data_IF_260430078438
#
_entry.id   IF_260430078438
#
_cell.length_a   1.000
_cell.length_b   1.000
_cell.length_c   1.000
_cell.angle_alpha   90.00
_cell.angle_beta   90.00
_cell.angle_gamma   90.00
#
_symmetry.space_group_name_H-M   'P 1'
#
loop_
_entity.id
_entity.type
_entity.pdbx_description
1 polymer ?
#
# COMPACT_ATOMS: atom_id res chain seq x y z
N UNK A 1 5.55 14.37 22.38
CA UNK A 1 5.12 13.21 21.35
C UNK A 1 5.99 12.29 21.71
N UNK A 2 7.22 11.90 22.22
CA UNK A 2 8.01 11.30 22.83
C UNK A 2 7.17 9.81 23.82
N UNK A 3 5.85 10.45 23.96
CA UNK A 3 5.69 9.16 25.04
C UNK A 3 4.44 8.56 24.44
N UNK A 4 3.73 8.61 23.33
CA UNK A 4 3.47 7.61 22.85
C UNK A 4 4.08 6.31 21.79
N UNK A 5 5.22 7.52 20.96
CA UNK A 5 6.35 6.69 20.06
C UNK A 5 7.03 5.85 21.39
N UNK A 6 7.57 6.15 22.38
CA UNK A 6 8.23 5.35 23.13
C UNK A 6 7.42 4.74 24.06
N UNK A 7 6.11 4.65 24.33
CA UNK A 7 5.76 3.81 24.69
C UNK A 7 4.59 2.46 23.71
N UNK A 8 4.43 3.13 22.45
CA UNK A 8 4.56 2.19 21.72
C UNK A 8 6.03 0.79 21.42
N UNK A 9 7.12 1.30 21.27
CA UNK A 9 8.59 0.89 20.99
C UNK A 9 8.76 0.17 22.36
N UNK A 10 8.46 0.95 23.54
CA UNK A 10 8.50 0.21 24.55
C UNK A 10 7.55 -1.44 25.13
N UNK A 11 6.44 -1.03 24.10
CA UNK A 11 5.58 -1.96 24.47
C UNK A 11 6.38 -3.21 23.42
N UNK A 12 6.76 -2.59 22.56
CA UNK A 12 6.98 -3.80 21.37
C UNK A 12 8.02 -4.63 22.10
N UNK A 13 9.39 -3.96 22.43
CA UNK A 13 10.28 -4.04 23.11
C UNK A 13 10.73 -4.74 24.11
N UNK A 14 9.34 -4.60 24.96
CA UNK A 14 9.20 -5.61 26.25
C UNK A 14 7.99 -6.98 26.25
N UNK A 15 8.48 -7.08 25.21
CA UNK A 15 7.63 -8.91 24.27
C UNK A 15 8.82 -9.60 24.61
N UNK A 16 9.12 -9.98 25.67
CA UNK A 16 9.93 -11.46 25.65
C UNK A 16 9.42 -12.42 25.10
N UNK A 17 10.09 -12.32 24.00
CA UNK A 17 9.85 -13.51 23.22
C UNK A 17 10.21 -15.04 23.47
N UNK A 18 8.95 -15.19 24.26
CA UNK A 18 8.33 -16.83 24.97
C UNK A 18 8.69 -17.32 23.22
N UNK A 19 9.56 -18.46 23.28
CA UNK A 19 9.38 -18.99 21.82
C UNK A 19 7.95 -19.97 21.86
N UNK A 20 7.43 -20.45 20.97
CA UNK A 20 6.18 -20.18 20.55
C UNK A 20 5.63 -21.78 21.86
N UNK A 21 4.84 -21.76 22.48
CA UNK A 21 3.86 -22.88 23.14
C UNK A 21 3.08 -23.11 22.05
N UNK A 22 2.93 -24.53 21.64
CA UNK A 22 2.07 -25.09 21.05
C UNK A 22 1.02 -24.49 20.77
N UNK A 23 0.91 -23.88 19.34
CA UNK A 23 -0.19 -23.34 19.33
C UNK A 23 -0.98 -24.31 18.10
N UNK A 24 -2.18 -24.65 19.03
CA UNK A 24 -3.34 -25.29 17.94
C UNK A 24 -3.62 -24.41 16.47
N UNK A 25 -3.33 -24.85 15.32
CA UNK A 25 -3.86 -23.68 14.20
C UNK A 25 -3.76 -24.64 13.18
N UNK A 26 -3.39 -23.89 12.26
CA UNK A 26 -3.59 -24.59 10.30
C UNK A 26 -2.59 -24.04 9.77
N UNK A 27 -1.81 -25.32 9.06
CA UNK A 27 -0.69 -25.43 7.97
C UNK A 27 -1.21 -25.33 6.71
N UNK A 28 -0.47 -24.04 6.37
CA UNK A 28 -0.82 -23.97 5.09
C UNK A 28 0.05 -23.42 3.68
N UNK A 29 0.67 -24.13 3.14
CA UNK A 29 2.07 -24.29 2.12
C UNK A 29 3.18 -23.38 3.14
N UNK A 30 3.52 -23.82 4.25
CA UNK A 30 4.77 -24.01 5.14
C UNK A 30 4.59 -23.11 6.15
N UNK A 31 3.30 -21.76 5.60
CA UNK A 31 2.81 -20.44 6.70
C UNK A 31 2.03 -21.68 8.07
N UNK A 32 2.19 -20.83 9.07
CA UNK A 32 1.16 -21.47 10.25
C UNK A 32 0.36 -20.07 10.86
N UNK A 33 -1.22 -20.94 10.77
CA UNK A 33 -2.07 -19.52 10.99
C UNK A 33 -2.81 -19.92 12.55
N UNK A 34 -2.77 -19.26 13.29
CA UNK A 34 -3.61 -19.60 14.29
C UNK A 34 -5.30 -18.91 13.74
N UNK A 35 -5.88 -20.09 14.63
CA UNK A 35 -7.35 -20.10 14.21
C UNK A 35 -8.12 -18.50 13.86
N UNK A 36 -7.72 -17.55 14.41
CA UNK A 36 -8.26 -15.92 14.32
C UNK A 36 -7.77 -15.25 12.69
N UNK A 37 -6.66 -16.40 12.55
CA UNK A 37 -5.81 -15.55 11.42
C UNK A 37 -6.84 -16.10 10.23
N UNK A 38 -6.94 -17.75 10.30
CA UNK A 38 -7.11 -18.85 9.40
C UNK A 38 -8.57 -18.19 9.57
N UNK A 39 -9.04 -17.83 10.27
CA UNK A 39 -10.66 -17.49 10.11
C UNK A 39 -10.96 -16.21 8.86
N UNK A 40 -10.03 -15.16 9.18
CA UNK A 40 -9.92 -13.89 8.42
C UNK A 40 -9.41 -14.35 7.17
N UNK A 41 -8.57 -15.46 7.11
CA UNK A 41 -8.12 -15.71 5.14
C UNK A 41 -9.37 -16.19 5.20
N UNK A 42 -10.30 -17.01 5.40
CA UNK A 42 -10.98 -17.35 4.61
C UNK A 42 -12.30 -16.85 4.53
N UNK A 43 -12.64 -16.16 5.22
CA UNK A 43 -13.79 -15.46 5.26
C UNK A 43 -13.90 -14.65 3.99
N UNK A 44 -12.32 -13.90 4.08
CA UNK A 44 -12.07 -12.95 2.60
C UNK A 44 -12.20 -13.65 1.58
N UNK A 45 -11.47 -14.87 1.32
CA UNK A 45 -11.70 -15.65 0.55
C UNK A 45 -13.07 -16.30 -0.29
N UNK A 46 -14.16 -16.61 1.07
CA UNK A 46 -15.31 -17.19 0.39
C UNK A 46 -16.15 -15.81 -0.16
N UNK A 47 -15.97 -14.54 0.43
CA UNK A 47 -16.16 -13.50 0.08
C UNK A 47 -16.15 -13.47 -1.41
N UNK A 48 -14.75 -13.48 -1.56
CA UNK A 48 -14.77 -13.33 -3.26
C UNK A 48 -14.99 -14.71 -4.31
N UNK A 49 -14.78 -15.62 -4.06
CA UNK A 49 -15.13 -16.76 -4.41
C UNK A 49 -17.28 -16.78 -4.66
N UNK A 50 -18.15 -16.51 -3.30
CA UNK A 50 -19.09 -15.68 -4.08
C UNK A 50 -19.79 -14.93 -4.53
N UNK A 51 -18.52 -13.75 -4.72
CA UNK A 51 -18.96 -12.36 -6.14
C UNK A 51 -18.67 -13.50 -7.37
N UNK A 52 -17.43 -14.16 -6.98
CA UNK A 52 -17.22 -14.78 -8.62
C UNK A 52 -18.31 -15.73 -8.68
N UNK A 53 -18.89 -16.46 -8.00
CA UNK A 53 -19.81 -17.50 -8.65
C UNK A 53 -21.40 -16.44 -9.24
N UNK A 54 -21.57 -15.44 -8.83
CA UNK A 54 -22.50 -14.89 -8.82
C UNK A 54 -22.40 -13.92 -9.89
N UNK A 55 -21.51 -13.41 -10.14
CA UNK A 55 -20.76 -12.48 -11.63
C UNK A 55 -21.14 -13.45 -12.63
N UNK A 56 -20.56 -14.81 -12.58
CA UNK A 56 -21.09 -16.04 -13.09
C UNK A 56 -22.33 -15.90 -13.45
N UNK A 57 -23.33 -16.32 -12.82
CA UNK A 57 -24.40 -16.19 -12.56
C UNK A 57 -25.24 -14.88 -13.65
N UNK A 58 -24.50 -13.86 -13.31
CA UNK A 58 -25.32 -12.51 -14.05
C UNK A 58 -24.64 -12.62 -15.30
N UNK A 59 -23.20 -13.00 -15.68
CA UNK A 59 -23.05 -12.83 -17.30
C UNK A 59 -23.89 -13.99 -18.30
N UNK A 60 -24.11 -15.39 -17.36
CA UNK A 60 -24.98 -16.30 -18.11
C UNK A 60 -26.37 -15.88 -18.38
N UNK A 61 -26.88 -15.29 -17.52
CA UNK A 61 -28.20 -14.45 -17.78
C UNK A 61 -28.57 -13.02 -18.34
N UNK A 62 -27.33 -12.66 -18.87
CA UNK A 62 -27.27 -11.25 -19.83
C UNK A 62 -27.15 -11.47 -21.60
N UNK A 63 -26.05 -13.13 -21.30
CA UNK A 63 -25.79 -13.65 -22.79
C UNK A 63 -27.53 -14.04 -23.23
N UNK A 64 -28.11 -14.83 -21.96
CA UNK A 64 -29.60 -14.97 -22.56
C UNK A 64 -30.24 -14.20 -23.50
N UNK A 65 -30.14 -12.76 -22.93
CA UNK A 65 -31.20 -11.96 -22.99
C UNK A 65 -30.65 -10.93 -24.52
N UNK A 66 -29.93 -11.38 -25.15
CA UNK A 66 -28.41 -10.68 -26.27
C UNK A 66 -28.39 -9.09 -26.20
N UNK A 67 -28.19 -9.01 -24.91
CA UNK A 67 -27.37 -7.62 -24.42
C UNK A 67 -26.04 -7.49 -24.50
N UNK A 68 -25.11 -7.36 -25.81
CA UNK A 68 -23.86 -7.00 -25.95
C UNK A 68 -23.50 -6.18 -24.90
N UNK A 69 -22.66 -6.49 -23.89
CA UNK A 69 -22.27 -6.39 -22.70
C UNK A 69 -20.58 -6.59 -22.77
N UNK A 70 -20.20 -5.11 -22.41
CA UNK A 70 -18.28 -5.72 -22.06
C UNK A 70 -18.25 -6.56 -21.00
N UNK A 71 -19.12 -7.16 -20.08
CA UNK A 71 -18.94 -8.38 -18.90
C UNK A 71 -19.57 -10.20 -20.14
N UNK A 72 -19.67 -9.79 -21.13
CA UNK A 72 -19.60 -10.81 -21.58
C UNK A 72 -18.92 -11.83 -22.06
N UNK A 73 -17.46 -11.62 -21.88
CA UNK A 73 -16.43 -12.18 -21.98
C UNK A 73 -15.59 -12.31 -20.50
N UNK A 74 -14.88 -13.73 -20.75
CA UNK A 74 -13.93 -13.69 -19.28
C UNK A 74 -13.19 -12.43 -19.03
N UNK A 75 -12.79 -12.02 -18.04
CA UNK A 75 -11.85 -11.46 -17.71
C UNK A 75 -10.45 -12.27 -17.98
N UNK A 76 -9.93 -11.09 -18.77
CA UNK A 76 -8.31 -11.54 -19.63
C UNK A 76 -7.08 -10.82 -18.31
N UNK A 77 -7.32 -10.16 -17.47
CA UNK A 77 -6.21 -9.27 -16.78
C UNK A 77 -7.04 -9.36 -15.15
N UNK A 78 -6.11 -8.64 -14.31
CA UNK A 78 -6.38 -8.55 -12.62
C UNK A 78 -7.16 -7.43 -12.85
N UNK A 79 -7.28 -5.93 -14.38
CA UNK A 79 -8.49 -5.15 -13.77
C UNK A 79 -9.46 -5.51 -14.50
N UNK A 80 -9.89 -6.08 -15.50
CA UNK A 80 -11.22 -6.86 -15.91
C UNK A 80 -11.61 -7.96 -14.35
N UNK A 81 -10.42 -8.91 -13.88
CA UNK A 81 -11.48 -9.26 -13.01
C UNK A 81 -11.78 -8.73 -12.26
N UNK A 82 -11.14 -7.42 -11.67
CA UNK A 82 -11.72 -6.81 -10.59
C UNK A 82 -13.47 -6.05 -11.01
N UNK A 83 -13.46 -5.82 -12.04
CA UNK A 83 -15.10 -5.22 -13.27
C UNK A 83 -15.71 -5.94 -13.00
N UNK A 84 -15.42 -7.45 -13.16
CA UNK A 84 -16.13 -8.67 -13.12
C UNK A 84 -16.92 -8.75 -11.74
N UNK A 85 -15.76 -9.03 -11.00
CA UNK A 85 -16.04 -9.70 -9.44
C UNK A 85 -16.78 -8.25 -8.85
N UNK A 86 -17.00 -7.44 -9.06
CA UNK A 86 -17.77 -6.11 -8.82
C UNK A 86 -19.07 -6.49 -8.91
N UNK A 87 -19.27 -6.97 -10.45
CA UNK A 87 -20.99 -7.50 -10.94
C UNK A 87 -21.59 -8.45 -9.86
N UNK A 88 -20.83 -8.92 -9.36
CA UNK A 88 -21.80 -10.00 -8.27
C UNK A 88 -21.61 -9.34 -7.07
N UNK A 89 -20.84 -8.47 -6.50
CA UNK A 89 -21.19 -7.49 -5.18
C UNK A 89 -22.79 -7.12 -5.21
N UNK A 90 -22.88 -6.82 -4.15
CA UNK A 90 -24.10 -6.17 -3.98
C UNK A 90 -24.08 -4.28 -3.99
N UNK A 91 -25.12 -4.27 -4.51
CA UNK A 91 -25.20 -2.79 -5.12
C UNK A 91 -24.48 -1.63 -3.92
N UNK A 92 -25.21 -1.82 -2.72
CA UNK A 92 -24.87 -0.88 -1.80
C UNK A 92 -23.30 -0.52 -1.61
N UNK A 93 -22.73 -1.76 -1.78
CA UNK A 93 -21.40 -2.22 -1.95
C UNK A 93 -20.48 -1.42 -2.56
N UNK A 94 -20.81 -1.62 -4.05
CA UNK A 94 -20.53 -1.26 -5.24
C UNK A 94 -20.46 0.28 -4.98
N UNK A 95 -21.75 0.85 -4.61
CA UNK A 95 -22.04 2.21 -4.54
C UNK A 95 -21.09 2.92 -3.62
N UNK A 96 -20.70 2.44 -2.40
CA UNK A 96 -19.69 2.57 -1.61
C UNK A 96 -18.08 2.81 -2.36
N UNK A 97 -18.08 1.65 -2.92
CA UNK A 97 -16.75 1.42 -3.36
C UNK A 97 -16.71 2.85 -4.17
N UNK A 98 -17.41 2.57 -5.65
CA UNK A 98 -17.37 3.85 -6.24
C UNK A 98 -16.91 5.24 -6.12
N UNK A 99 -17.84 5.72 -4.87
CA UNK A 99 -17.74 6.77 -3.73
C UNK A 99 -16.02 7.31 -3.52
N UNK A 100 -15.54 6.31 -2.91
CA UNK A 100 -14.28 6.07 -2.41
C UNK A 100 -13.27 6.54 -3.45
N UNK A 101 -13.45 5.66 -4.51
CA UNK A 101 -12.44 5.97 -5.58
C UNK A 101 -12.23 6.86 -5.95
N UNK A 102 -13.61 7.28 -6.32
CA UNK A 102 -13.88 8.76 -6.81
C UNK A 102 -13.34 10.14 -6.09
N UNK A 103 -13.84 9.56 -4.53
CA UNK A 103 -13.45 10.79 -3.90
C UNK A 103 -11.37 10.81 -3.73
N UNK A 104 -10.97 9.65 -3.83
CA UNK A 104 -9.40 9.24 -4.03
C UNK A 104 -8.96 10.34 -4.95
N UNK A 105 -9.53 9.32 -6.37
CA UNK A 105 -8.87 10.05 -7.69
C UNK A 105 -9.41 11.65 -7.49
N UNK A 106 -10.15 12.50 -7.21
CA UNK A 106 -10.25 13.78 -6.77
C UNK A 106 -9.51 14.70 -6.51
N UNK A 107 -8.62 13.97 -5.26
CA UNK A 107 -7.59 14.62 -4.30
C UNK A 107 -6.18 14.09 -5.61
N UNK A 108 -6.00 13.05 -5.73
CA UNK A 108 -4.82 12.64 -6.93
C UNK A 108 -5.16 14.03 -7.90
N UNK A 109 -6.26 14.05 -8.41
CA UNK A 109 -6.36 15.21 -9.72
C UNK A 109 -5.70 16.60 -8.94
N UNK A 110 -6.23 16.88 -7.78
CA UNK A 110 -5.90 17.87 -7.26
C UNK A 110 -4.19 18.69 -6.73
N UNK A 111 -3.99 17.20 -6.41
CA UNK A 111 -1.99 17.44 -6.27
C UNK A 111 -1.60 17.26 -7.44
N UNK A 112 -1.62 16.84 -8.46
CA UNK A 112 -1.29 16.55 -9.55
C UNK A 112 -1.02 18.21 -10.25
N UNK A 113 -2.60 19.09 -10.15
CA UNK A 113 -2.42 20.20 -10.71
C UNK A 113 -1.63 21.23 -9.93
N UNK A 114 -1.44 21.15 -8.47
CA UNK A 114 -0.69 21.77 -7.95
C UNK A 114 0.83 21.58 -7.94
N UNK A 115 1.29 19.74 -8.74
CA UNK A 115 2.65 19.95 -8.30
C UNK A 115 3.01 20.46 -10.31
N UNK A 116 1.39 20.75 -10.93
CA UNK A 116 2.34 21.31 -12.31
C UNK A 116 2.09 22.66 -12.35
N UNK A 117 1.50 23.35 -11.41
CA UNK A 117 1.48 24.41 -10.87
C UNK A 117 2.90 24.85 -10.81
N UNK A 118 3.53 24.35 -9.88
CA UNK A 118 4.84 24.31 -9.18
C UNK A 118 6.10 24.07 -10.50
N UNK A 119 5.66 23.11 -11.07
CA UNK A 119 6.39 23.23 -12.33
C UNK A 119 6.66 24.68 -13.36
N UNK A 120 5.42 25.22 -13.84
CA UNK A 120 4.74 26.03 -14.81
C UNK A 120 5.65 27.46 -13.85
N UNK A 121 5.74 27.12 -12.81
CA UNK A 121 5.82 28.56 -12.13
C UNK A 121 7.13 29.32 -12.14
N UNK A 122 6.96 30.75 -12.17
CA UNK A 122 7.85 31.89 -12.38
C UNK A 122 8.38 32.13 -10.99
N UNK A 123 9.77 32.15 -11.39
CA UNK A 123 10.63 32.68 -9.80
C UNK A 123 10.29 31.95 -8.29
N UNK A 124 10.47 31.22 -8.10
CA UNK A 124 10.22 31.16 -6.09
C UNK A 124 9.55 29.81 -6.25
N UNK A 125 8.72 29.37 -7.17
CA UNK A 125 7.76 28.50 -6.78
C UNK A 125 8.12 26.95 -7.65
N UNK A 126 9.18 26.61 -7.22
CA UNK A 126 10.19 25.74 -8.04
C UNK A 126 9.33 24.35 -7.85
N UNK A 127 8.94 23.03 -8.14
CA UNK A 127 8.90 21.69 -8.05
C UNK A 127 10.54 21.20 -7.88
N UNK A 128 10.34 20.34 -6.95
CA UNK A 128 11.75 19.60 -7.08
C UNK A 128 12.20 19.02 -8.36
N UNK A 129 13.22 19.47 -8.55
CA UNK A 129 14.08 18.42 -10.14
C UNK A 129 13.79 16.53 -9.85
N UNK A 130 14.49 16.02 -8.49
CA UNK A 130 13.77 14.86 -8.53
C UNK A 130 12.54 14.60 -7.56
N UNK A 131 12.47 13.41 -7.71
CA UNK A 131 11.04 13.08 -6.99
C UNK A 131 11.44 11.54 -6.00
N UNK A 132 12.13 11.30 -4.77
CA UNK A 132 11.83 9.33 -4.80
C UNK A 132 10.88 9.23 -3.90
N UNK A 133 10.34 8.35 -4.41
CA UNK A 133 8.95 7.65 -3.38
C UNK A 133 9.59 6.41 -3.31
N UNK A 134 10.07 6.66 -1.80
CA UNK A 134 10.46 4.85 -1.12
C UNK A 134 9.50 4.34 -0.35
N UNK A 135 9.61 2.96 -1.10
CA UNK A 135 8.09 2.23 -0.31
C UNK A 135 8.53 1.23 0.68
N UNK A 136 8.91 1.06 1.62
CA UNK A 136 9.20 -0.30 2.57
C UNK A 136 7.86 -0.37 3.65
N UNK A 137 8.20 -1.63 3.82
CA UNK A 137 6.45 -2.42 4.76
C UNK A 137 6.64 -3.76 4.45
N UNK A 138 6.40 -4.31 4.99
CA UNK A 138 5.81 -6.08 5.19
C UNK A 138 4.81 -6.29 3.79
N UNK A 139 4.84 -7.49 3.08
CA UNK A 139 4.48 -8.19 2.44
C UNK A 139 2.66 -8.26 2.35
N UNK A 140 1.97 -7.94 1.80
CA UNK A 140 1.16 -7.70 1.39
C UNK A 140 0.07 -6.35 2.79
N UNK A 141 1.17 -5.23 2.69
CA UNK A 141 0.82 -3.99 3.36
C UNK A 141 -0.14 -3.12 2.40
N UNK A 142 0.31 -3.28 1.43
CA UNK A 142 -0.72 -2.10 0.19
C UNK A 142 0.23 -1.20 -0.38
N UNK A 143 1.57 -1.53 0.06
CA UNK A 143 2.43 -0.54 -0.93
C UNK A 143 2.10 0.05 -1.90
N UNK A 144 2.03 -0.63 -3.12
CA UNK A 144 1.29 -0.07 -4.82
C UNK A 144 0.22 0.64 -4.38
N UNK A 145 -0.82 -0.33 -3.96
CA UNK A 145 -2.90 0.15 -3.97
C UNK A 145 -2.14 1.44 -3.34
N UNK A 146 -1.22 1.64 -2.63
CA UNK A 146 -1.60 3.19 -1.77
C UNK A 146 -0.27 4.28 -2.48
N UNK A 147 0.61 3.96 -2.31
CA UNK A 147 1.38 4.26 -3.19
C UNK A 147 1.26 4.78 -4.15
N UNK A 148 1.33 4.48 -5.16
CA UNK A 148 1.13 4.84 -6.59
C UNK A 148 0.04 5.67 -7.00
N UNK A 149 -1.07 6.41 -5.68
CA UNK A 149 -1.79 7.30 -5.93
C UNK A 149 -0.78 8.98 -6.03
N UNK A 150 0.23 8.56 -5.51
CA UNK A 150 1.09 10.04 -5.19
C UNK A 150 1.86 9.81 -6.54
N UNK A 151 2.07 8.49 -7.17
CA UNK A 151 2.94 8.38 -8.46
C UNK A 151 1.87 8.90 -9.77
N UNK A 152 0.83 8.38 -10.08
CA UNK A 152 -0.60 9.19 -10.46
C UNK A 152 -0.28 10.72 -10.80
N UNK A 153 -0.45 11.01 -9.68
CA UNK A 153 -0.52 12.96 -9.48
C UNK A 153 0.79 13.37 -9.72
N UNK A 154 2.21 12.92 -10.04
CA UNK A 154 3.41 13.12 -10.32
C UNK A 154 3.42 12.99 -11.96
N UNK A 155 2.86 11.86 -12.50
CA UNK A 155 2.41 11.73 -14.04
C UNK A 155 1.24 12.55 -14.35
N UNK A 156 0.75 12.79 -13.90
CA UNK A 156 -1.03 13.86 -14.47
C UNK A 156 -0.07 15.58 -14.22
N UNK A 157 1.04 15.56 -13.46
CA UNK A 157 2.09 16.71 -13.66
C UNK A 157 3.28 17.17 -14.23
N UNK A 158 3.58 15.75 -15.04
CA UNK A 158 4.07 15.61 -16.27
C UNK A 158 5.54 15.36 -15.81
N UNK A 159 5.72 14.48 -14.70
CA UNK A 159 6.90 13.79 -14.22
C UNK A 159 6.92 12.69 -14.99
N UNK A 160 8.57 12.44 -15.39
CA UNK A 160 8.93 11.11 -15.92
C UNK A 160 8.87 9.85 -15.01
N UNK A 161 8.35 9.28 -15.35
CA UNK A 161 8.10 8.44 -13.33
C UNK A 161 8.37 6.56 -14.01
N UNK A 162 9.69 6.43 -13.38
CA UNK A 162 10.20 5.07 -13.35
C UNK A 162 9.17 4.42 -12.32
N UNK A 163 9.38 2.86 -12.24
CA UNK A 163 9.28 1.97 -11.33
C UNK A 163 10.92 1.06 -10.98
N UNK A 164 11.07 1.36 -10.25
CA UNK A 164 12.29 0.34 -9.78
C UNK A 164 12.10 -0.79 -8.44
N UNK A 165 12.06 -1.79 -8.79
CA UNK A 165 12.20 -2.70 -7.59
C UNK A 165 13.30 -3.34 -7.32
N UNK A 166 13.82 -3.27 -5.78
CA UNK A 166 15.17 -3.59 -5.26
C UNK A 166 14.54 -4.96 -4.82
N UNK A 167 14.24 -6.08 -5.08
CA UNK A 167 13.93 -7.47 -4.96
C UNK A 167 14.93 -8.46 -4.49
N UNK A 168 15.50 -8.14 -5.73
CA UNK A 168 17.13 -9.39 -5.43
C UNK A 168 18.15 -8.75 -4.86
N UNK A 169 18.53 -9.77 -4.24
CA UNK A 169 20.08 -9.55 -3.59
C UNK A 169 21.08 -9.13 -4.26
N UNK A 170 21.89 -8.17 -3.58
CA UNK A 170 23.17 -7.41 -4.57
C UNK A 170 24.38 -8.39 -5.30
N UNK A 171 24.35 -8.10 -6.54
CA UNK A 171 25.28 -8.59 -7.48
C UNK A 171 26.38 -8.56 -6.89
N UNK A 172 27.41 -9.58 -7.03
CA UNK A 172 28.53 -9.53 -6.92
C UNK A 172 29.50 -8.09 -7.07
N UNK A 173 29.38 -7.35 -8.27
CA UNK A 173 29.53 -6.39 -8.60
C UNK A 173 29.21 -5.10 -7.89
N UNK A 174 28.06 -5.48 -7.31
CA UNK A 174 26.87 -3.95 -6.74
C UNK A 174 27.96 -4.64 -5.20
N UNK A 175 27.96 -5.75 -4.50
CA UNK A 175 28.75 -5.99 -3.62
C UNK A 175 30.61 -5.42 -2.88
N UNK A 176 31.13 -5.00 -4.02
CA UNK A 176 32.25 -4.58 -4.31
C UNK A 176 32.49 -3.00 -4.36
N UNK A 177 31.12 -2.32 -4.33
CA UNK A 177 31.22 -0.50 -4.28
C UNK A 177 30.42 -0.31 -2.58
N UNK A 178 30.51 1.37 -2.50
CA UNK A 178 29.51 1.70 -1.74
C UNK A 178 27.97 1.75 -1.38
N UNK A 179 27.89 1.08 -0.40
CA UNK A 179 26.19 0.53 -0.34
C UNK A 179 24.98 1.04 -0.90
N UNK A 180 24.96 2.19 -0.49
CA UNK A 180 24.49 2.94 -1.58
C UNK A 180 24.03 2.86 -3.03
N UNK A 181 25.43 3.52 -3.78
CA UNK A 181 25.51 2.68 -5.08
C UNK A 181 24.99 3.09 -5.63
N UNK A 182 24.31 1.21 -5.65
CA UNK A 182 23.48 0.42 -6.09
C UNK A 182 21.83 1.06 -6.20
N UNK A 183 21.58 1.86 -5.63
CA UNK A 183 20.35 2.96 -5.67
C UNK A 183 20.16 4.22 -6.59
N UNK A 184 19.04 3.95 -7.92
CA UNK A 184 19.22 5.11 -8.91
C UNK A 184 18.79 6.34 -8.18
N UNK A 185 19.29 6.99 -8.87
CA UNK A 185 18.60 8.56 -8.53
C UNK A 185 18.11 9.11 -9.78
N UNK A 186 17.34 10.39 -9.38
CA UNK A 186 16.39 10.35 -10.67
C UNK A 186 17.21 11.46 -11.71
N UNK A 187 18.29 12.42 -11.31
CA UNK A 187 18.91 13.15 -11.95
C UNK A 187 20.34 12.73 -11.62
N UNK A 188 21.12 11.76 -12.44
CA UNK A 188 22.44 11.91 -12.70
C UNK A 188 23.00 12.75 -12.64
N UNK A 189 23.94 14.03 -12.41
CA UNK A 189 24.89 15.11 -12.49
C UNK A 189 25.61 14.31 -13.41
N UNK A 190 25.69 14.48 -14.63
CA UNK A 190 26.40 14.48 -16.04
C UNK A 190 27.54 13.70 -16.15
N UNK A 191 28.46 13.13 -15.20
CA UNK A 191 29.64 12.51 -15.25
C UNK A 191 29.29 10.99 -15.22
N UNK A 192 29.44 10.21 -15.77
CA UNK A 192 29.95 8.69 -15.70
C UNK A 192 29.34 7.81 -15.37
N UNK A 193 28.12 7.80 -16.18
CA UNK A 193 27.27 6.57 -16.72
C UNK A 193 28.00 6.50 -18.28
N UNK A 194 29.11 5.85 -17.99
CA UNK A 194 29.69 5.23 -19.25
C UNK A 194 28.32 4.35 -19.87
N UNK A 195 27.88 5.08 -21.02
CA UNK A 195 27.03 4.03 -22.34
C UNK A 195 28.19 3.09 -22.24
N UNK A 196 27.83 1.84 -21.79
CA UNK A 196 28.98 0.81 -22.61
C UNK A 196 27.46 0.02 -22.77
N UNK A 197 27.25 0.48 -24.14
CA UNK A 197 26.33 -0.73 -25.02
C UNK A 197 26.15 0.20 -26.30
N UNK A 198 27.42 0.45 -27.33
CA UNK A 198 27.74 0.52 -28.33
C UNK A 198 27.39 -0.86 -28.81
N UNK A 199 25.84 -1.16 -29.39
CA UNK A 199 25.59 -1.69 -30.36
C UNK A 199 25.30 -1.23 -32.00
N UNK A 200 26.45 -1.05 -32.67
CA UNK A 200 25.99 -0.18 -34.21
C UNK A 200 24.93 -0.52 -34.59
N UNK A 201 24.01 0.61 -34.58
CA UNK A 201 22.83 0.60 -36.15
C UNK A 201 22.92 2.44 -36.44
N UNK A 202 23.78 2.67 -37.42
CA UNK A 202 23.84 3.65 -37.56
C UNK A 202 22.48 4.26 -38.62
N UNK A 203 21.72 4.96 -37.81
CA UNK A 203 20.70 5.49 -38.61
C UNK A 203 20.67 7.15 -37.96
N UNK A 204 21.46 7.91 -39.19
CA UNK A 204 21.63 9.36 -39.10
C UNK A 204 20.71 10.54 -39.11
N UNK A 205 19.35 9.75 -39.19
CA UNK A 205 18.60 10.86 -39.26
C UNK A 205 17.15 10.63 -38.35
N UNK A 206 16.91 11.83 -38.11
CA UNK A 206 16.03 12.36 -36.88
C UNK A 206 16.08 11.89 -35.43
N UNK A 207 17.40 12.09 -34.30
CA UNK A 207 17.60 13.04 -33.15
C UNK A 207 16.79 13.85 -33.03
N UNK A 208 15.66 14.27 -32.78
CA UNK A 208 14.83 15.36 -32.06
C UNK A 208 14.71 14.77 -30.76
N UNK A 209 16.40 15.35 -30.73
CA UNK A 209 16.40 15.16 -28.96
C UNK A 209 14.85 16.44 -28.12
N UNK A 210 13.50 15.54 -27.93
CA UNK A 210 12.99 16.19 -27.10
C UNK A 210 13.68 17.18 -25.88
N UNK A 211 13.51 18.53 -26.06
CA UNK A 211 13.73 19.02 -24.01
C UNK A 211 13.37 17.85 -23.34
N UNK A 212 14.94 17.56 -22.77
CA UNK A 212 15.22 17.02 -22.07
C UNK A 212 14.10 17.02 -20.32
N UNK A 213 12.93 16.16 -20.34
CA UNK A 213 12.21 16.79 -19.12
C UNK A 213 12.68 17.00 -18.19
N UNK A 214 12.75 18.40 -16.91
CA UNK A 214 13.84 18.47 -16.03
C UNK A 214 13.31 17.53 -15.03
N UNK A 215 11.97 17.63 -14.73
CA UNK A 215 11.90 16.59 -14.02
C UNK A 215 11.62 14.60 -13.96
N UNK A 216 12.33 14.18 -13.08
CA UNK A 216 11.79 13.27 -13.21
C UNK A 216 12.00 12.15 -11.11
N UNK A 217 10.72 11.22 -11.56
CA UNK A 217 10.15 10.74 -10.08
C UNK A 217 11.25 9.21 -10.26
N UNK A 218 11.35 8.85 -9.49
CA UNK A 218 11.64 7.13 -9.37
C UNK A 218 10.75 6.57 -7.93
N UNK A 219 10.01 5.55 -8.41
CA UNK A 219 9.51 4.62 -7.28
C UNK A 219 10.34 3.46 -7.15
N UNK A 220 10.90 3.42 -5.99
CA UNK A 220 11.60 2.24 -4.79
C UNK A 220 10.16 1.68 -4.26
N UNK A 221 10.06 0.04 -5.09
CA UNK A 221 9.37 -1.11 -4.26
C UNK A 221 10.08 -1.81 -3.93
N UNK A 222 10.31 -1.56 -2.64
CA UNK A 222 11.84 -2.00 -1.53
C UNK A 222 12.44 -0.99 -1.89
N UNK A 223 13.73 -1.27 -0.82
CA UNK A 223 15.00 -0.09 -1.06
C UNK A 223 15.76 -0.91 0.02
N UNK A 224 16.72 0.19 0.66
CA UNK A 224 17.77 -0.14 1.65
C UNK A 224 17.44 -0.94 2.94
N UNK A 225 16.25 -0.70 3.24
CA UNK A 225 15.45 -1.12 4.43
C UNK A 225 15.39 -2.93 4.14
N UNK A 226 15.24 -3.25 2.87
CA UNK A 226 15.16 -5.07 2.29
C UNK A 226 16.55 -5.60 2.85
N UNK A 227 17.47 -4.79 2.43
CA UNK A 227 19.05 -5.84 3.35
C UNK A 227 18.71 -6.25 4.66
N UNK A 228 18.32 -5.18 5.37
CA UNK A 228 18.02 -5.02 7.03
C UNK A 228 17.31 -6.21 7.17
N UNK A 229 15.80 -6.44 6.42
CA UNK A 229 15.21 -7.49 6.69
C UNK A 229 15.18 -9.03 6.39
N UNK A 230 15.49 -8.86 5.10
CA UNK A 230 15.71 -10.12 4.11
C UNK A 230 17.65 -10.27 3.94
N UNK A 231 18.29 -9.14 3.81
CA UNK A 231 19.11 -9.41 2.76
C UNK A 231 20.59 -9.93 3.66
N UNK A 232 21.71 -9.88 3.80
CA UNK A 232 22.86 -10.20 4.81
C UNK A 232 22.95 -9.07 6.01
N UNK A 233 22.36 -8.02 5.90
CA UNK A 233 22.57 -6.70 6.96
C UNK A 233 21.43 -7.62 8.58
N UNK A 234 21.03 -8.42 7.80
CA UNK A 234 19.91 -8.87 9.00
C UNK A 234 20.22 -9.37 9.65
N UNK A 235 21.69 -9.90 9.80
CA UNK A 235 22.73 -10.81 10.75
C UNK A 235 24.05 -10.33 10.62
N UNK A 236 24.40 -9.50 9.81
CA UNK A 236 25.30 -8.42 10.44
C UNK A 236 25.51 -7.43 12.01
N UNK A 237 27.04 -7.19 12.12
CA UNK A 237 27.40 -7.10 13.50
C UNK A 237 26.52 -5.51 13.62
N UNK A 238 26.36 -5.09 15.21
CA UNK A 238 25.83 -3.53 15.05
C UNK A 238 26.54 -2.58 14.78
N UNK A 239 27.81 -2.82 14.47
CA UNK A 239 28.89 -1.71 14.00
C UNK A 239 28.61 -1.48 12.30
N UNK A 240 28.60 -3.04 11.83
CA UNK A 240 28.06 -2.32 10.43
C UNK A 240 26.96 -2.02 9.94
N UNK A 241 26.04 -2.36 11.56
CA UNK A 241 25.02 -1.74 11.13
C UNK A 241 24.59 -0.28 10.83
N UNK A 242 25.26 0.25 11.73
CA UNK A 242 25.25 1.76 12.22
C UNK A 242 26.37 2.38 11.10
N UNK A 243 27.30 1.90 10.88
CA UNK A 243 27.90 2.15 9.57
C UNK A 243 26.50 2.24 8.20
N UNK A 244 26.19 1.23 7.95
CA UNK A 244 24.74 1.56 6.97
C UNK A 244 24.23 2.67 7.43
N UNK A 245 23.72 3.03 8.39
CA UNK A 245 22.85 3.88 8.82
C UNK A 245 23.11 4.98 8.47
N UNK A 246 24.40 5.47 8.64
CA UNK A 246 25.38 6.90 8.49
C UNK A 246 24.80 6.75 7.08
N UNK A 247 25.62 5.74 6.03
CA UNK A 247 25.84 6.20 4.45
C UNK A 247 24.21 6.31 3.83
N UNK A 248 23.24 5.65 4.44
CA UNK A 248 21.84 5.76 4.07
C UNK A 248 21.33 7.38 4.34
N UNK A 249 22.50 7.96 5.79
CA UNK A 249 21.56 9.35 6.13
C UNK A 249 22.52 10.06 5.18
N UNK A 250 23.73 9.94 4.61
CA UNK A 250 24.16 10.44 3.49
C UNK A 250 23.72 11.15 2.74
N UNK A 251 23.00 9.97 1.99
CA UNK A 251 22.78 9.57 0.82
C UNK A 251 21.09 10.38 0.82
N UNK A 252 20.47 10.62 1.57
CA UNK A 252 18.98 11.68 2.29
C UNK A 252 19.45 13.23 2.03
N UNK A 253 20.89 13.35 2.92
CA UNK A 253 21.05 14.59 2.56
C UNK A 253 21.78 15.11 1.12
N UNK A 254 22.39 14.25 0.63
CA UNK A 254 22.57 14.15 -1.05
C UNK A 254 21.45 14.53 -1.67
N UNK A 255 20.41 14.00 -1.44
CA UNK A 255 19.22 13.71 -2.40
C UNK A 255 18.42 15.47 -1.91
N UNK A 256 18.77 16.37 -0.83
CA UNK A 256 18.26 17.34 -0.29
C UNK A 256 19.47 18.61 -1.30
N UNK A 257 20.77 18.52 -1.15
CA UNK A 257 21.47 19.39 -1.80
C UNK A 257 21.51 19.30 -3.45
N UNK A 258 20.75 17.90 -4.13
CA UNK A 258 20.52 17.64 -5.46
C UNK A 258 19.26 18.17 -5.86
N UNK A 259 18.45 18.59 -4.94
CA UNK A 259 16.89 19.36 -5.36
C UNK A 259 16.32 18.24 -5.68
N UNK A 260 16.52 17.10 -4.45
CA UNK A 260 15.68 15.91 -5.17
C UNK A 260 14.88 15.77 -3.65
N UNK A 261 13.91 15.52 -4.01
CA UNK A 261 12.95 15.22 -2.57
C UNK A 261 12.41 14.03 -2.35
N UNK A 262 13.25 13.34 -1.29
CA UNK A 262 13.27 11.83 -0.85
C UNK A 262 12.07 11.80 -0.09
N UNK A 263 10.99 10.74 -0.34
CA UNK A 263 9.81 10.43 0.26
C UNK A 263 9.74 9.43 0.62
N UNK A 264 10.43 9.46 2.21
CA UNK A 264 10.55 7.83 3.00
C UNK A 264 9.68 7.25 3.54
N UNK A 265 8.67 6.10 2.95
CA UNK A 265 7.22 5.94 3.69
C UNK A 265 7.53 4.29 4.36
N UNK A 266 6.65 4.22 5.23
CA UNK A 266 6.68 2.44 5.92
C UNK A 266 5.59 2.39 6.11
N UNK A 267 4.91 1.51 5.49
CA UNK A 267 3.81 0.65 5.17
C UNK A 267 3.11 -0.33 6.26
N UNK A 268 2.70 -0.08 7.46
CA UNK A 268 2.52 -0.51 8.56
C UNK A 268 0.99 -1.17 8.09
N UNK A 269 0.78 -2.24 8.27
CA UNK A 269 -0.37 -3.07 8.60
C UNK A 269 -0.48 -4.40 9.88
N UNK A 270 -1.78 -4.02 10.39
CA UNK A 270 -1.99 -5.55 11.51
C UNK A 270 -2.00 -6.73 10.03
N UNK A 271 -1.76 -7.80 11.52
CA UNK A 271 -1.54 -9.51 10.66
C UNK A 271 -3.25 -9.56 10.05
N UNK A 272 -4.32 -9.54 10.64
CA UNK A 272 -5.57 -9.56 9.98
C UNK A 272 -5.85 -8.98 8.55
N UNK A 273 -5.30 -7.34 8.58
CA UNK A 273 -5.52 -7.16 7.39
C UNK A 273 -4.51 -7.70 5.93
N UNK A 274 -3.52 -8.25 6.88
CA UNK A 274 -2.46 -9.57 5.48
C UNK A 274 -3.38 -10.69 5.46
N UNK A 275 -3.37 -11.02 6.39
CA UNK A 275 -4.79 -12.93 6.55
C UNK A 275 -5.62 -12.40 5.20
N UNK A 276 -6.37 -11.07 5.62
CA UNK A 276 -7.53 -11.19 4.41
C UNK A 276 -6.75 -10.70 3.14
N UNK A 277 -5.85 -10.50 2.90
CA UNK A 277 -4.85 -10.16 1.72
C UNK A 277 -4.79 -10.93 1.04
N UNK A 278 -4.12 -12.02 1.62
CA UNK A 278 -3.56 -13.31 1.07
C UNK A 278 -4.69 -14.01 1.39
N UNK A 279 -6.20 -13.88 1.53
CA UNK A 279 -7.40 -14.98 1.20
C UNK A 279 -7.72 -14.43 -0.19
N UNK A 280 -7.80 -12.88 -0.51
CA UNK A 280 -7.82 -12.72 -1.38
C UNK A 280 -7.32 -12.75 -2.69
N UNK A 281 -5.64 -13.15 -2.45
CA UNK A 281 -4.90 -13.05 -3.58
C UNK A 281 -5.22 -14.86 -3.53
N UNK A 282 -5.48 -15.85 -2.54
CA UNK A 282 -5.75 -16.96 -3.32
C UNK A 282 -6.87 -17.22 -3.73
N UNK A 283 -7.61 -16.89 -3.47
CA UNK A 283 -9.64 -16.59 -4.29
C UNK A 283 -9.02 -16.31 -5.59
N UNK A 284 -8.24 -15.37 -6.16
CA UNK A 284 -8.00 -14.77 -7.32
C UNK A 284 -6.87 -15.87 -8.28
N UNK A 285 -6.24 -16.34 -7.24
CA UNK A 285 -5.23 -17.40 -8.29
C UNK A 285 -6.41 -18.74 -8.33
N UNK A 286 -7.60 -19.32 -7.39
CA UNK A 286 -8.37 -20.08 -7.74
C UNK A 286 -9.57 -19.58 -8.85
N UNK A 287 -9.72 -18.66 -8.40
CA UNK A 287 -10.20 -17.66 -9.71
C UNK A 287 -9.79 -17.80 -11.71
N UNK A 288 -8.39 -17.84 -11.58
CA UNK A 288 -7.46 -17.52 -12.80
C UNK A 288 -7.20 -19.15 -13.22
N UNK A 289 -7.07 -20.15 -12.05
CA UNK A 289 -7.44 -21.38 -12.49
C UNK A 289 -8.25 -21.74 -13.62
N UNK A 290 -9.59 -21.66 -12.67
CA UNK A 290 -10.91 -21.87 -13.31
C UNK A 290 -10.90 -20.89 -14.53
N UNK A 291 -10.75 -19.60 -14.63
CA UNK A 291 -10.58 -18.96 -15.83
C UNK A 291 -10.00 -19.51 -17.16
N UNK A 292 -8.68 -20.45 -17.00
CA UNK A 292 -7.74 -20.88 -17.91
C UNK A 292 -8.63 -22.17 -18.30
N UNK A 293 -8.70 -23.15 -17.55
CA UNK A 293 -9.73 -24.48 -17.87
C UNK A 293 -10.77 -23.52 -18.84
N UNK A 294 -11.70 -22.53 -18.18
CA UNK A 294 -12.76 -22.58 -18.96
C UNK A 294 -12.90 -21.55 -20.99
N UNK A 295 -11.66 -21.28 -20.69
CA UNK A 295 -10.61 -20.66 -21.92
C UNK A 295 -10.14 -21.61 -23.02
N UNK A 296 -9.84 -22.37 -22.43
CA UNK A 296 -8.99 -23.89 -22.87
C UNK A 296 -10.44 -24.78 -23.70
N UNK A 297 -10.99 -25.06 -23.42
CA UNK A 297 -12.28 -25.78 -23.48
C UNK A 297 -13.47 -24.87 -24.25
N UNK A 298 -13.40 -23.23 -24.37
CA UNK A 298 -13.82 -22.54 -25.40
C UNK A 298 -12.90 -22.01 -26.80
N UNK A 299 -11.79 -22.12 -27.13
CA UNK A 299 -10.92 -21.84 -27.96
C UNK A 299 -10.08 -23.38 -28.44
N UNK A 300 -11.60 -23.47 -29.21
CA UNK A 300 -11.11 -24.82 -30.13
C UNK A 300 -9.42 -24.81 -30.52
N UNK A 301 -8.63 -25.71 -29.80
CA UNK A 301 -7.16 -26.20 -29.80
C UNK A 301 -6.57 -25.95 -31.32
N UNK A 302 -6.78 -24.52 -31.79
CA UNK A 302 -6.10 -24.19 -32.31
C UNK A 302 -4.67 -22.99 -32.53
N UNK A 303 -5.00 -21.93 -31.37
CA UNK A 303 -4.10 -21.03 -30.98
C UNK A 303 -3.96 -20.74 -29.34
N UNK A 304 -2.68 -20.79 -29.03
CA UNK A 304 -2.88 -20.49 -27.68
C UNK A 304 -3.43 -18.78 -27.65
N UNK A 305 -4.06 -18.71 -26.65
CA UNK A 305 -4.32 -17.54 -26.49
C UNK A 305 -3.16 -16.87 -25.56
N UNK A 306 -2.74 -16.14 -25.79
CA UNK A 306 -1.56 -15.39 -24.97
C UNK A 306 -2.49 -14.73 -23.34
N UNK A 307 -2.56 -15.34 -22.06
CA UNK A 307 -2.77 -14.63 -20.87
C UNK A 307 -2.08 -14.25 -20.19
N UNK A 308 -0.90 -13.22 -20.45
CA UNK A 308 -0.12 -12.45 -19.56
C UNK A 308 -1.32 -12.16 -18.57
N UNK A 309 -2.11 -11.40 -18.87
CA UNK A 309 -2.70 -10.75 -17.80
C UNK A 309 -3.69 -11.51 -16.79
N UNK A 310 -3.42 -13.12 -17.33
CA UNK A 310 -4.26 -14.03 -15.86
C UNK A 310 -3.00 -14.97 -15.29
N UNK A 311 -1.55 -15.19 -15.92
CA UNK A 311 -0.78 -15.37 -15.26
C UNK A 311 0.00 -14.59 -14.18
N UNK A 312 0.04 -13.29 -14.70
CA UNK A 312 0.39 -12.08 -13.64
C UNK A 312 -0.51 -12.04 -12.30
N UNK A 313 -1.66 -12.68 -12.32
CA UNK A 313 -2.58 -12.86 -11.01
C UNK A 313 -1.96 -14.02 -10.23
N UNK A 314 -2.05 -15.03 -11.09
CA UNK A 314 -1.10 -16.69 -10.64
C UNK A 314 0.10 -16.17 -9.72
N UNK A 315 0.63 -15.77 -10.51
CA UNK A 315 2.33 -15.00 -9.77
C UNK A 315 2.13 -13.72 -8.48
N UNK A 316 0.81 -12.92 -8.49
CA UNK A 316 0.82 -12.21 -7.68
C UNK A 316 0.72 -12.61 -5.63
N UNK A 317 0.88 -14.14 -5.83
CA UNK A 317 0.94 -14.66 -4.16
C UNK A 317 2.45 -15.81 -4.64
N UNK A 318 3.05 -15.16 -3.92
CA UNK A 318 4.26 -15.96 -3.83
C UNK A 318 4.26 -16.95 -2.59
N UNK A 319 4.29 -17.94 -2.86
CA UNK A 319 4.65 -19.19 -1.80
C UNK A 319 5.89 -18.49 -0.39
N UNK A 320 6.67 -17.44 -0.62
CA UNK A 320 7.07 -16.67 0.61
C UNK A 320 6.47 -15.37 1.32
N UNK A 321 5.20 -15.38 0.27
CA UNK A 321 4.22 -14.35 1.37
C UNK A 321 4.03 -15.27 2.33
N UNK A 322 3.62 -16.19 2.53
CA UNK A 322 3.13 -17.11 3.53
C UNK A 322 4.57 -17.12 4.79
N UNK A 323 6.26 -17.58 4.14
CA UNK A 323 6.98 -17.75 5.50
C UNK A 323 6.53 -16.03 6.10
N UNK A 324 6.99 -15.20 4.99
CA UNK A 324 7.04 -13.98 5.72
C UNK A 324 6.14 -13.11 6.56
N UNK A 325 4.98 -14.01 6.49
CA UNK A 325 3.25 -13.84 7.58
C UNK A 325 3.87 -14.17 8.62
N UNK A 326 4.49 -15.68 9.27
CA UNK A 326 4.84 -16.37 10.19
C UNK A 326 5.95 -15.50 10.93
N UNK A 327 6.84 -15.05 9.90
CA UNK A 327 7.94 -13.94 10.91
C UNK A 327 7.52 -12.37 11.08
N UNK A 328 5.94 -12.29 10.93
CA UNK A 328 5.74 -10.56 11.05
C UNK A 328 6.05 -9.45 12.27
N UNK A 329 6.09 -10.32 13.10
CA UNK A 329 6.81 -9.10 14.17
C UNK A 329 7.93 -8.81 14.34
N UNK A 330 9.14 -10.50 13.58
CA UNK A 330 10.21 -10.36 13.45
C UNK A 330 11.08 -9.18 12.31
N UNK A 331 10.26 -9.32 11.49
CA UNK A 331 10.50 -8.88 10.45
C UNK A 331 9.99 -7.39 10.37
N UNK A 332 8.44 -6.85 10.85
CA UNK A 332 8.27 -5.59 11.47
C UNK A 332 9.22 -4.77 12.30
N UNK A 333 9.32 -5.45 13.13
CA UNK A 333 10.62 -4.60 14.41
C UNK A 333 11.85 -4.37 13.20
N UNK A 334 12.36 -5.25 12.71
CA UNK A 334 13.58 -5.10 11.70
C UNK A 334 13.54 -3.47 10.82
N UNK A 335 11.46 -3.51 10.31
CA UNK A 335 12.02 -2.01 9.26
C UNK A 335 11.46 -1.47 10.77
N UNK A 336 10.54 -1.39 11.73
CA UNK A 336 10.54 0.08 12.33
C UNK A 336 12.47 -0.04 13.12
N UNK A 337 13.36 -0.94 13.39
CA UNK A 337 14.41 -0.60 13.97
C UNK A 337 15.61 0.36 12.34
N UNK A 338 14.80 0.16 11.52
CA UNK A 338 15.84 0.76 10.35
C UNK A 338 15.03 1.75 10.55
N UNK A 339 14.05 2.42 10.25
CA UNK A 339 12.95 3.98 10.17
C UNK A 339 13.74 4.38 10.92
N UNK A 340 13.57 3.93 12.58
CA UNK A 340 14.43 4.79 13.90
C UNK A 340 15.81 4.81 13.99
N UNK A 341 16.57 4.26 12.91
CA UNK A 341 17.62 4.79 12.99
C UNK A 341 18.10 5.54 12.21
N UNK A 342 16.98 5.96 10.91
CA UNK A 342 17.24 6.72 9.53
C UNK A 342 16.14 7.75 9.95
N UNK A 343 15.30 8.21 11.02
CA UNK A 343 14.34 9.33 11.14
C UNK A 343 14.95 10.73 10.87
N UNK A 344 15.91 10.77 11.82
CA UNK A 344 16.24 12.06 12.05
C UNK A 344 18.15 11.80 12.09
N UNK A 345 18.55 13.14 11.28
CA UNK A 345 19.62 13.73 10.74
C UNK A 345 20.38 13.47 12.13
N UNK A 346 21.24 13.09 12.05
CA UNK A 346 22.75 13.60 13.47
C UNK A 346 22.93 14.91 13.33
N UNK A 347 23.05 16.28 13.69
CA UNK A 347 23.72 17.37 13.67
C UNK A 347 25.22 17.39 12.50
N UNK A 348 25.24 18.30 11.27
CA UNK A 348 26.25 17.91 10.40
C UNK A 348 27.49 19.25 11.45
N UNK A 349 28.65 18.18 11.57
CA UNK A 349 29.72 19.25 11.98
C UNK A 349 29.73 20.62 11.66
N UNK A 350 29.51 20.73 9.96
CA UNK A 350 29.42 22.04 9.66
C UNK A 350 28.62 22.94 9.80
N UNK A 351 27.68 22.64 10.84
CA UNK A 351 26.76 23.56 11.11
C UNK A 351 25.81 24.32 9.76
N UNK A 352 26.04 23.92 8.87
CA UNK A 352 25.06 24.38 7.71
C UNK A 352 23.97 23.57 7.11
N UNK A 353 23.63 22.75 8.28
CA UNK A 353 22.17 21.61 7.59
C UNK A 353 21.66 21.18 9.05
N UNK A 354 22.02 21.63 9.64
CA UNK A 354 21.84 21.67 11.54
C UNK A 354 20.06 21.68 10.95
N UNK A 355 19.46 22.34 10.49
CA UNK A 355 17.70 22.61 10.48
C UNK A 355 17.71 21.30 9.70
N UNK A 356 17.84 20.15 8.57
CA UNK A 356 17.75 19.44 7.97
C UNK A 356 17.40 18.30 8.47
N UNK A 357 15.25 18.19 8.36
CA UNK A 357 15.17 16.82 8.84
C UNK A 357 14.11 15.96 7.76
N UNK A 358 14.37 15.32 7.39
CA UNK A 358 13.69 13.93 6.55
C UNK A 358 12.73 13.24 7.30
N UNK A 359 12.12 13.05 7.81
CA UNK A 359 11.33 12.33 8.91
C UNK A 359 10.44 11.02 7.79
N UNK A 360 10.64 10.14 8.47
CA UNK A 360 9.87 8.44 7.98
C UNK A 360 8.43 8.76 8.19
N UNK A 361 7.16 8.93 6.98
CA UNK A 361 6.02 9.00 6.66
C UNK A 361 5.60 7.19 7.01
N UNK A 362 5.14 7.16 8.16
CA UNK A 362 4.20 5.72 8.58
C UNK A 362 2.90 5.60 8.04
N UNK A 363 2.79 4.94 7.32
CA UNK A 363 1.30 4.50 6.83
C UNK A 363 0.72 3.34 7.34
N UNK A 364 -0.30 3.80 8.05
CA UNK A 364 -1.25 2.65 8.81
C UNK A 364 -2.51 2.16 7.74
N UNK A 365 -2.50 1.27 6.72
CA UNK A 365 -3.23 0.70 6.03
C UNK A 365 -4.16 -0.19 6.25
N UNK A 366 -4.39 -0.47 7.79
CA UNK A 366 -5.52 -1.64 8.56
C UNK A 366 -6.53 -1.16 7.45
N UNK A 367 -7.04 0.65 7.49
CA UNK A 367 -8.19 0.94 6.81
C UNK A 367 -7.36 1.96 5.28
N UNK A 368 -7.30 0.88 4.10
CA UNK A 368 -6.44 1.39 2.93
C UNK A 368 -7.17 2.67 2.71
N UNK A 369 -8.49 2.99 2.50
CA UNK A 369 -9.25 4.06 2.42
C UNK A 369 -8.61 5.58 2.79
N UNK A 370 -8.85 5.53 4.13
CA UNK A 370 -8.03 6.65 5.18
C UNK A 370 -7.00 7.04 5.03
N UNK A 371 -6.54 5.52 4.61
CA UNK A 371 -4.55 5.65 4.86
C UNK A 371 -4.21 6.26 3.39
N UNK A 372 -5.12 6.13 1.92
CA UNK A 372 -4.45 6.89 1.01
C UNK A 372 -4.51 8.23 0.96
N UNK A 373 -5.81 8.70 1.55
CA UNK A 373 -6.53 10.20 1.72
C UNK A 373 -5.10 10.99 2.40
N UNK A 374 -5.06 10.22 3.81
CA UNK A 374 -3.78 10.57 4.48
C UNK A 374 -2.48 10.55 4.22
N UNK A 375 -2.19 9.59 3.08
CA UNK A 375 -0.50 9.95 2.09
C UNK A 375 -0.44 11.23 0.99
N UNK A 376 -1.91 11.01 0.68
CA UNK A 376 -1.89 12.38 -0.34
C UNK A 376 -1.56 13.64 0.42
N UNK A 377 -2.79 13.90 1.19
CA UNK A 377 -1.91 15.12 2.03
C UNK A 377 -0.85 15.30 2.82
N UNK A 378 -0.41 13.87 3.45
CA UNK A 378 1.11 14.04 3.91
C UNK A 378 2.36 14.37 3.30
N UNK A 379 1.84 13.86 1.80
CA UNK A 379 3.04 13.80 0.60
C UNK A 379 3.05 15.63 -0.03
N UNK A 380 1.13 16.42 0.13
CA UNK A 380 1.32 17.78 -0.19
C UNK A 380 2.10 18.47 0.53
N UNK A 381 1.88 18.25 2.09
CA UNK A 381 3.04 18.94 3.06
C UNK A 381 4.39 18.68 3.03
N UNK A 382 4.76 17.44 2.22
CA UNK A 382 6.36 17.43 2.26
C UNK A 382 6.53 18.34 0.89
N UNK A 383 5.94 18.15 0.34
CA UNK A 383 6.05 19.27 -1.04
C UNK A 383 6.14 21.12 -1.05
N UNK A 384 5.14 20.98 -0.17
CA UNK A 384 5.32 22.76 0.33
C UNK A 384 6.23 23.29 1.38
N UNK A 385 6.69 22.20 2.37
CA UNK A 385 7.93 21.98 3.36
C UNK A 385 9.13 22.49 2.65
N UNK A 386 9.22 21.40 1.15
CA UNK A 386 10.87 20.78 0.88
C UNK A 386 10.59 22.45 -0.31
N UNK A 387 9.45 22.77 -1.02
CA UNK A 387 9.72 24.38 -1.57
C UNK A 387 9.78 25.18 -0.76
N UNK A 388 9.53 25.66 0.65
CA UNK A 388 9.66 26.80 1.77
C UNK A 388 11.52 26.36 1.95
N UNK A 389 12.12 25.29 1.55
CA UNK A 389 13.45 25.22 1.96
C UNK A 389 13.40 24.97 3.57
N UNK A 390 12.12 24.77 4.48
CA UNK A 390 11.92 24.55 5.67
C UNK A 390 11.42 22.57 5.42
N UNK A 391 12.69 21.75 5.30
CA UNK A 391 11.73 20.37 5.61
C UNK A 391 11.54 20.09 7.38
N UNK A 392 11.58 20.70 7.74
CA UNK A 392 11.11 20.32 8.87
C UNK A 392 9.95 20.26 9.09
N UNK A 393 9.61 19.38 8.76
CA UNK A 393 8.11 18.47 9.37
C UNK A 393 8.34 18.44 10.55
N UNK A 394 7.77 19.36 11.38
CA UNK A 394 7.49 19.36 12.62
C UNK A 394 5.85 18.48 12.26
N UNK A 395 6.49 16.51 12.54
CA UNK A 395 5.20 15.89 13.10
C UNK A 395 4.72 16.60 14.31
N UNK A 396 4.21 18.10 14.47
CA UNK A 396 3.00 18.12 15.69
C UNK A 396 1.77 17.14 15.04
N UNK A 397 1.44 15.97 15.66
CA UNK A 397 0.28 15.37 15.59
C UNK A 397 -0.34 16.63 16.26
N UNK A 398 -1.40 16.62 15.23
CA UNK A 398 -2.26 17.43 15.65
C UNK A 398 -3.47 16.91 17.02
N UNK A 399 -2.72 17.15 17.92
CA UNK A 399 -3.65 16.43 19.52
C UNK A 399 -4.92 17.18 18.92
N UNK A 400 -5.07 18.06 18.32
CA UNK A 400 -6.49 18.89 17.84
C UNK A 400 -7.04 18.63 16.29
N UNK A 401 -6.38 18.04 15.65
CA UNK A 401 -6.77 17.09 14.84
C UNK A 401 -7.37 15.54 14.40
N UNK A 402 -7.51 15.11 15.76
CA UNK A 402 -8.59 14.30 16.42
C UNK A 402 -9.96 14.72 16.13
N UNK A 403 -10.24 15.85 15.64
CA UNK A 403 -11.62 16.28 15.41
C UNK A 403 -12.23 16.27 13.71
N UNK A 404 -11.02 16.43 12.97
CA UNK A 404 -12.03 17.13 11.36
C UNK A 404 -11.73 15.60 10.42
N UNK A 405 -10.76 14.80 10.89
CA UNK A 405 -10.57 13.32 10.77
C UNK A 405 -11.69 11.99 11.40
N UNK A 406 -11.33 12.29 12.69
CA UNK A 406 -12.48 11.76 13.55
C UNK A 406 -14.14 12.53 13.22
N UNK A 407 -14.09 13.45 12.80
CA UNK A 407 -15.35 14.06 12.34
C UNK A 407 -16.16 12.89 10.96
N UNK A 408 -15.67 11.92 10.65
CA UNK A 408 -15.77 11.66 9.81
C UNK A 408 -15.60 9.62 9.69
N UNK A 409 -14.69 9.60 11.03
CA UNK A 409 -14.56 8.12 11.23
C UNK A 409 -16.19 8.78 12.81
N UNK A 410 -16.11 9.47 13.28
CA UNK A 410 -17.44 10.03 14.37
C UNK A 410 -18.66 9.92 13.72
N UNK A 411 -18.72 10.69 12.48
CA UNK A 411 -19.86 10.45 11.24
C UNK A 411 -20.47 9.30 11.29
N UNK A 412 -19.31 8.06 11.13
CA UNK A 412 -19.75 5.96 10.75
C UNK A 412 -20.01 5.89 12.02
N UNK A 413 -19.67 6.50 13.15
CA UNK A 413 -19.60 5.95 14.70
C UNK A 413 -20.42 6.72 14.95
N UNK A 414 -21.11 7.50 14.98
CA UNK A 414 -21.99 8.46 15.20
C UNK A 414 -23.63 7.89 14.35
N UNK A 415 -23.48 7.19 13.44
CA UNK A 415 -24.26 6.38 12.37
C UNK A 415 -24.40 5.06 13.02
N UNK A 416 -23.39 4.40 13.70
CA UNK A 416 -23.34 3.85 14.44
C UNK A 416 -24.08 3.59 15.55
N UNK A 417 -23.84 4.63 16.79
CA UNK A 417 -24.56 4.96 17.73
C UNK A 417 -26.15 5.15 17.78
N UNK A 418 -26.64 5.86 16.36
CA UNK A 418 -28.20 5.97 16.24
C UNK A 418 -28.45 5.03 15.88
N UNK A 419 -27.91 4.18 15.24
CA UNK A 419 -28.40 2.70 14.74
C UNK A 419 -28.86 1.80 15.60
N UNK A 420 -27.79 1.71 16.80
CA UNK A 420 -27.50 0.86 18.33
C UNK A 420 -28.51 1.26 19.37
N UNK A 421 -28.81 2.82 19.55
CA UNK A 421 -29.63 3.16 20.15
C UNK A 421 -31.22 2.63 19.42
N UNK A 422 -31.44 3.24 17.91
CA UNK A 422 -32.79 2.24 17.28
C UNK A 422 -32.85 1.01 17.71
N UNK A 423 -31.88 0.20 17.48
CA UNK A 423 -31.75 -1.73 17.74
C UNK A 423 -31.86 -1.49 19.24
N UNK A 424 -32.05 -1.19 20.24
CA UNK A 424 -32.14 -0.71 21.79
C UNK A 424 -33.34 -0.36 22.13
N UNK A 425 -33.93 0.40 21.24
CA UNK A 425 -35.43 0.99 21.31
C UNK A 425 -36.42 0.06 20.74
N UNK A 426 -35.93 -0.98 19.42
CA UNK A 426 -36.82 -1.69 18.84
C UNK A 426 -36.88 -3.37 20.37
N UNK A 427 -35.72 -3.53 20.75
CA UNK A 427 -35.88 -4.50 22.02
C UNK A 427 -36.54 -4.25 22.90
N UNK A 428 -36.57 -3.08 23.08
CA UNK A 428 -37.32 -2.24 24.55
C UNK A 428 -38.44 -2.36 24.16
N UNK A 429 -38.81 -1.69 22.97
CA UNK A 429 -40.53 -1.98 22.45
C UNK A 429 -40.74 -3.02 22.15
N UNK A 430 -40.10 -4.57 21.93
CA UNK A 430 -41.00 -5.73 21.41
C UNK A 430 -40.80 -6.31 23.53
N UNK A 431 -39.88 -6.17 23.69
CA UNK A 431 -40.00 -6.44 25.61
C UNK A 431 -40.76 -5.81 26.05
N UNK A 432 -41.14 -4.51 25.81
CA UNK A 432 -42.40 -4.02 26.31
C UNK A 432 -44.01 -4.70 26.40
N UNK A 433 -44.06 -4.95 24.92
CA UNK A 433 -45.22 -6.02 24.16
C UNK A 433 -44.88 -6.88 24.53
N UNK A 434 -44.49 -7.91 24.80
CA UNK A 434 -43.80 -8.92 25.67
C UNK A 434 -44.55 -9.34 27.13
N UNK A 435 -44.16 -7.96 28.14
CA UNK A 435 -44.65 -7.52 29.35
C UNK A 435 -46.27 -7.62 29.19
N UNK A 436 -46.39 -6.90 28.28
CA UNK A 436 -48.16 -6.57 28.12
C UNK A 436 -49.00 -8.03 27.96
N UNK A 437 -48.29 -8.70 26.76
CA UNK A 437 -48.75 -10.16 26.61
C UNK A 437 -48.71 -10.84 27.66
N UNK A 438 -47.95 -11.37 28.49
CA UNK A 438 -47.80 -12.18 29.68
C UNK A 438 -48.73 -11.16 30.50
N UNK A 439 -48.98 -10.03 31.06
CA UNK A 439 -49.83 -9.51 31.90
C UNK A 439 -51.38 -9.48 31.29
N UNK A 440 -51.88 -9.75 29.91
CA UNK A 440 -52.67 -9.62 29.35
C UNK A 440 -53.21 -11.33 29.96
N UNK A 441 -52.46 -12.18 29.51
CA UNK A 441 -52.60 -13.52 29.44
C UNK A 441 -52.72 -14.01 31.21
N UNK A 442 -52.32 -13.77 32.14
CA UNK A 442 -51.96 -13.73 33.47
C UNK A 442 -53.08 -13.60 33.82
N UNK A 443 -53.78 -12.22 33.31
CA UNK A 443 -55.27 -11.31 33.91
C UNK A 443 -56.35 -12.54 33.23
N UNK A 444 -56.09 -12.99 32.17
CA UNK A 444 -57.26 -13.88 31.25
C UNK A 444 -57.24 -15.67 32.05
N UNK A 445 -55.89 -15.38 32.73
CA UNK A 445 -56.49 -17.45 32.80
C UNK A 445 -56.21 -17.36 33.97
N UNK A 446 -56.26 -16.02 35.12
CA UNK A 446 -56.51 -15.85 36.43
C UNK A 446 -57.67 -15.95 36.76
N UNK A 447 -58.47 -15.78 35.62
CA UNK A 447 -59.98 -15.43 35.91
C UNK A 447 -60.94 -16.93 35.47
N UNK A 448 -60.43 -18.11 35.36
CA UNK A 448 -60.58 -19.10 34.72
C UNK A 448 -60.50 -20.17 36.63
#
# INVERSE_FOLDING_TARGET
STDLRNSWSRSIASLKYMGPRVLEGFTYQGAFFSFHHFAELRERYDEIMLNYALACKYMCKRRRKGINDEFASPPTDLASLKRFLETGRRTRDQRKTKRRLAQTQRMVKHLGHKIQKMIDGRKGDQAPRGVILYFEGLDCSGKSSTGNLIRDALIQAGYEVDLVQYNRPPTAEQKLRPWMERFELPIQTGSNKKEVFDCESQDPAKSTTSPENPHKALIWDRGPAGDFVYGALATASEETKQERYREFLEFDRACKKNNILFCKLLFVTDRDAISRTLGKRLAHRKICQDLHIWLDSSCGGGTPVEREGLDEIDYHIDPTDFIAFNSYHCNLHKFVNFAKNTDLMPPSDDGEDSDFQNPWVVVSTTKRHPARLALIKTFEKQLNAFREGRLHMLCKTTEKGGTEFTEEIDLESNKFKGRWKRRIKMILFFFGIAVLYFYYLDKKLGNV
#
